data_IF_199751021959
#
_entry.id   IF_199751021959
#
_cell.length_a   1.000
_cell.length_b   1.000
_cell.length_c   1.000
_cell.angle_alpha   90.00
_cell.angle_beta   90.00
_cell.angle_gamma   90.00
#
_symmetry.space_group_name_H-M   'P 1'
#
loop_
_entity.id
_entity.type
_entity.pdbx_description
1 polymer ?
#
# COMPACT_ATOMS: atom_id res chain seq x y z
N UNK A 1 1.84 18.95 -4.58
CA UNK A 1 1.69 17.88 -3.58
C UNK A 1 0.42 17.75 -3.64
N UNK A 2 0.21 16.32 -3.51
CA UNK A 2 -0.98 15.66 -3.76
C UNK A 2 -1.49 14.90 -2.23
N UNK A 3 -2.26 14.97 -1.88
CA UNK A 3 -3.18 14.33 -0.43
C UNK A 3 -2.56 13.25 -0.53
N UNK A 4 -2.34 12.42 -1.21
CA UNK A 4 -1.40 11.31 -1.56
C UNK A 4 -0.41 10.89 -1.04
N UNK A 5 0.30 11.90 -1.54
CA UNK A 5 2.00 11.94 -1.30
C UNK A 5 2.17 12.80 -0.06
N UNK A 6 1.69 13.34 0.24
CA UNK A 6 1.57 14.32 1.91
C UNK A 6 1.67 12.81 2.97
N UNK A 7 0.19 11.86 2.77
CA UNK A 7 -0.06 10.79 3.94
C UNK A 7 1.44 9.96 3.51
N UNK A 8 2.06 9.57 2.41
CA UNK A 8 2.93 8.70 2.54
C UNK A 8 4.42 9.53 2.61
N UNK A 9 4.88 10.33 2.61
CA UNK A 9 5.66 11.04 3.36
C UNK A 9 5.81 11.39 5.12
N UNK A 10 4.47 11.66 5.57
CA UNK A 10 3.80 11.72 6.78
C UNK A 10 4.24 10.58 7.53
N UNK A 11 3.79 9.08 6.80
CA UNK A 11 4.30 7.51 7.50
C UNK A 11 5.60 7.47 7.68
N UNK A 12 6.07 7.53 6.53
CA UNK A 12 7.58 7.51 6.21
C UNK A 12 9.23 8.33 7.04
N UNK A 13 7.94 9.13 7.22
CA UNK A 13 8.75 10.16 8.54
C UNK A 13 9.20 9.45 9.91
N UNK A 14 8.00 8.93 10.15
CA UNK A 14 7.90 8.42 10.97
C UNK A 14 7.91 6.80 11.18
N UNK A 15 8.36 6.31 10.14
CA UNK A 15 8.40 4.63 9.85
C UNK A 15 10.20 4.18 10.38
N UNK A 16 10.40 3.43 10.61
CA UNK A 16 11.55 2.88 11.17
C UNK A 16 12.63 2.15 9.37
N UNK A 17 11.70 2.37 8.83
CA UNK A 17 12.69 2.07 7.27
C UNK A 17 13.93 2.53 7.08
N UNK A 18 14.77 1.60 6.53
CA UNK A 18 16.38 1.80 6.69
C UNK A 18 16.47 2.38 5.21
N UNK A 19 17.81 3.61 5.61
CA UNK A 19 17.68 4.61 4.84
C UNK A 19 18.00 4.28 3.28
N UNK A 20 18.59 3.09 2.82
CA UNK A 20 18.24 2.85 1.66
C UNK A 20 16.94 2.64 1.10
N UNK A 21 15.52 2.04 1.66
CA UNK A 21 14.74 1.85 1.29
C UNK A 21 13.96 3.20 1.56
N UNK A 22 14.42 4.31 2.05
CA UNK A 22 13.65 5.60 2.43
C UNK A 22 14.29 6.12 0.66
N UNK A 23 15.47 5.88 0.33
CA UNK A 23 15.82 6.67 -0.81
C UNK A 23 15.03 6.09 -2.05
N UNK A 24 14.96 5.18 -2.08
CA UNK A 24 13.89 4.40 -3.20
C UNK A 24 12.66 4.91 -2.97
N UNK A 25 11.91 5.17 -1.81
CA UNK A 25 10.69 5.50 -1.47
C UNK A 25 10.31 6.78 -2.48
N UNK A 26 11.25 8.11 -2.51
CA UNK A 26 11.53 9.10 -2.63
C UNK A 26 11.66 8.99 -4.03
N UNK A 27 12.32 8.34 -4.70
CA UNK A 27 12.57 7.53 -5.92
C UNK A 27 11.44 7.39 -6.59
N UNK A 28 10.68 6.27 -6.09
CA UNK A 28 9.04 5.75 -6.41
C UNK A 28 8.10 7.03 -6.78
N UNK A 29 8.30 8.11 -5.60
CA UNK A 29 7.65 9.08 -5.62
C UNK A 29 7.83 10.09 -6.66
N UNK A 30 8.73 10.10 -6.90
CA UNK A 30 9.27 11.03 -8.62
C UNK A 30 8.83 10.35 -9.70
N UNK A 31 8.55 8.83 -10.25
CA UNK A 31 8.79 8.55 -11.45
C UNK A 31 7.50 7.83 -11.46
N UNK A 32 6.93 7.37 -10.33
CA UNK A 32 6.11 6.14 -10.46
C UNK A 32 6.67 4.82 -10.88
N UNK A 33 7.57 4.15 -11.12
CA UNK A 33 8.32 3.48 -11.23
C UNK A 33 8.81 2.53 -10.22
N UNK A 34 8.65 1.23 -10.54
CA UNK A 34 9.22 -0.21 -9.29
C UNK A 34 10.81 0.30 -9.44
N UNK A 35 11.62 0.07 -7.93
CA UNK A 35 12.73 0.56 -7.82
C UNK A 35 13.27 -0.86 -7.52
N UNK A 36 14.69 -0.72 -6.79
CA UNK A 36 15.70 -1.63 -6.64
C UNK A 36 14.91 -2.78 -4.57
N UNK A 37 14.10 -1.73 -4.41
CA UNK A 37 14.10 -2.01 -3.08
C UNK A 37 11.91 -1.96 -3.30
N UNK A 38 11.90 -1.11 -3.84
CA UNK A 38 10.24 -1.80 -4.14
C UNK A 38 10.04 -2.08 -5.63
N UNK A 39 9.67 -3.39 -5.19
CA UNK A 39 9.04 -4.53 -6.65
C UNK A 39 7.42 -4.42 -6.50
N UNK A 40 7.43 -4.47 -7.78
CA UNK A 40 5.99 -4.32 -8.29
C UNK A 40 5.75 -4.65 -10.20
N UNK A 41 4.52 -5.14 -10.34
CA UNK A 41 4.57 -5.33 -11.84
C UNK A 41 4.41 -3.54 -12.45
N UNK A 42 5.17 -3.32 -13.12
CA UNK A 42 5.21 -1.73 -13.95
C UNK A 42 3.63 -1.04 -14.30
N UNK A 43 2.80 -2.18 -14.59
CA UNK A 43 1.27 -1.82 -15.24
C UNK A 43 0.50 -1.60 -14.00
N UNK A 44 0.54 -1.74 -13.07
CA UNK A 44 -0.31 -1.68 -11.52
C UNK A 44 -0.12 0.28 -11.47
N UNK A 45 -1.40 0.87 -11.58
CA UNK A 45 -1.25 1.86 -11.57
C UNK A 45 -0.42 2.55 -10.08
N UNK A 46 -0.10 3.87 -10.58
CA UNK A 46 0.87 4.25 -9.46
C UNK A 46 0.30 4.26 -8.27
N UNK A 47 -0.76 5.41 -8.32
CA UNK A 47 -1.66 5.79 -7.23
C UNK A 47 -1.58 4.94 -6.06
N UNK A 48 -2.19 3.47 -6.67
CA UNK A 48 -2.70 2.47 -6.05
C UNK A 48 -1.44 1.44 -5.18
N UNK A 49 -0.52 1.51 -5.82
CA UNK A 49 0.77 1.25 -5.33
C UNK A 49 1.41 2.06 -4.23
N UNK A 50 1.21 3.43 -4.63
CA UNK A 50 1.26 4.68 -3.00
C UNK A 50 0.71 4.00 -2.30
N UNK A 51 -1.31 4.09 -2.54
CA UNK A 51 -1.55 3.40 -1.47
C UNK A 51 -1.23 2.14 -1.05
N UNK A 52 -0.80 1.48 -1.34
CA UNK A 52 -0.60 -0.13 -0.15
C UNK A 52 0.53 0.68 0.55
N UNK A 53 2.15 0.99 -0.13
CA UNK A 53 2.97 1.56 0.37
C UNK A 53 2.77 2.39 1.79
N UNK A 54 1.96 3.24 1.28
CA UNK A 54 1.70 4.21 2.83
C UNK A 54 0.44 3.86 3.49
N UNK A 55 -0.34 2.38 3.56
CA UNK A 55 -0.53 1.40 4.43
C UNK A 55 0.44 0.59 5.19
N UNK A 56 1.29 0.05 4.07
CA UNK A 56 2.52 -0.70 4.72
C UNK A 56 3.46 0.22 6.27
N UNK A 57 3.53 1.11 5.75
CA UNK A 57 4.34 2.51 7.01
C UNK A 57 3.25 2.81 7.65
N UNK A 58 2.10 2.72 7.72
CA UNK A 58 0.98 2.82 8.92
C UNK A 58 1.17 2.03 9.80
N UNK A 59 1.22 0.15 9.31
CA UNK A 59 0.66 -0.55 9.83
C UNK A 59 2.12 -1.40 10.18
N UNK A 60 3.00 -0.94 10.14
CA UNK A 60 4.91 -0.98 10.23
C UNK A 60 5.57 -0.29 10.89
N UNK A 61 5.25 1.08 11.84
CA UNK A 61 6.02 2.07 12.23
C UNK A 61 7.28 1.60 12.50
N UNK A 62 7.38 0.32 13.16
CA UNK A 62 9.11 0.64 13.67
C UNK A 62 9.24 -0.69 13.49
N UNK A 63 8.93 -1.26 12.12
CA UNK A 63 10.18 -2.66 11.75
C UNK A 63 10.89 -2.10 10.48
N UNK A 64 12.67 -2.38 10.95
CA UNK A 64 13.48 -1.83 10.18
C UNK A 64 13.28 -2.62 8.75
N UNK A 65 12.02 -1.96 7.76
CA UNK A 65 11.78 -2.68 6.39
C UNK A 65 13.21 -2.38 5.43
N UNK A 66 13.42 -3.55 4.93
CA UNK A 66 14.73 -3.33 3.85
C UNK A 66 14.12 -3.44 2.23
N UNK A 67 12.89 -4.04 2.17
CA UNK A 67 12.97 -4.18 1.27
C UNK A 67 11.25 -4.24 0.60
N UNK A 68 10.14 -4.14 0.07
CA UNK A 68 9.29 -4.49 -0.41
C UNK A 68 8.55 -4.96 -1.38
N UNK A 69 8.20 -5.85 -2.21
CA UNK A 69 7.63 -6.57 -3.20
C UNK A 69 5.99 -6.61 -3.01
N UNK A 70 5.56 -6.30 -3.98
CA UNK A 70 3.49 -5.86 -4.27
C UNK A 70 3.19 -7.11 -5.36
N UNK A 71 2.47 -8.09 -5.05
CA UNK A 71 2.08 -8.44 -6.17
C UNK A 71 0.60 -8.77 -6.09
N UNK A 72 -0.47 -8.46 -7.43
CA UNK A 72 -1.60 -8.38 -7.55
C UNK A 72 -2.25 -7.97 -8.50
N UNK A 73 -3.92 -8.02 -8.36
CA UNK A 73 -4.37 -7.20 -9.61
C UNK A 73 -5.15 -5.68 -9.09
N UNK A 74 -5.60 -5.29 -10.43
CA UNK A 74 -5.80 -3.82 -10.03
C UNK A 74 -7.22 -3.66 -11.12
N UNK A 75 -8.58 -3.37 -10.33
CA UNK A 75 -9.48 -3.38 -11.09
C UNK A 75 -9.38 -1.43 -11.56
N UNK A 76 -10.94 -1.10 -11.33
CA UNK A 76 -11.09 0.28 -11.44
C UNK A 76 -11.05 0.94 -9.91
N UNK A 77 -11.83 -0.28 -9.52
CA UNK A 77 -12.72 0.20 -7.66
C UNK A 77 -11.56 -0.16 -6.58
N UNK A 78 -11.28 -1.27 -7.40
CA UNK A 78 -9.96 -2.12 -6.26
C UNK A 78 -8.38 -2.59 -6.87
N UNK A 79 -7.79 -2.40 -5.64
CA UNK A 79 -6.11 -3.07 -5.66
C UNK A 79 -6.04 -4.16 -4.53
N UNK A 80 -5.87 -5.72 -5.00
CA UNK A 80 -5.86 -6.78 -4.29
C UNK A 80 -4.98 -7.82 -4.08
N UNK A 81 -3.88 -8.29 -3.59
CA UNK A 81 -3.27 -9.17 -3.80
C UNK A 81 -2.14 -9.07 -2.18
N UNK A 82 -0.69 -9.76 -2.50
CA UNK A 82 0.14 -9.68 -1.38
C UNK A 82 0.89 -8.46 -1.58
N UNK A 83 1.32 -7.87 -0.05
CA UNK A 83 2.59 -7.79 -0.25
C UNK A 83 3.58 -8.69 0.82
N UNK A 84 5.29 -8.49 0.27
CA UNK A 84 5.90 -9.01 0.99
C UNK A 84 6.83 -7.85 1.94
N UNK A 85 6.63 -7.83 2.80
CA UNK A 85 7.65 -6.92 4.01
C UNK A 85 9.30 -7.81 4.08
N UNK A 86 9.92 -7.14 3.69
CA UNK A 86 11.30 -8.10 4.18
C UNK A 86 12.35 -7.05 5.38
N UNK A 87 12.51 -7.64 6.06
CA UNK A 87 13.43 -7.14 7.31
C UNK A 87 14.83 -8.49 7.68
N UNK A 88 15.39 -7.64 8.35
CA UNK A 88 16.66 -8.36 8.60
C UNK A 88 16.59 -9.42 9.57
N UNK A 89 15.35 -9.62 10.26
CA UNK A 89 14.86 -10.90 11.08
C UNK A 89 13.61 -11.83 10.39
N UNK A 90 13.35 -10.98 8.81
CA UNK A 90 12.55 -11.74 8.11
C UNK A 90 11.96 -11.63 7.26
N UNK A 91 10.94 -12.47 6.41
CA UNK A 91 9.93 -11.56 5.60
C UNK A 91 8.14 -11.92 6.35
N UNK A 92 7.81 -10.41 6.24
CA UNK A 92 6.14 -10.81 6.42
C UNK A 92 5.18 -10.52 5.47
N UNK A 93 4.36 -11.41 5.22
CA UNK A 93 3.52 -11.64 4.08
C UNK A 93 2.08 -11.33 4.52
N UNK A 94 1.73 -9.94 3.76
CA UNK A 94 0.65 -9.52 4.05
C UNK A 94 -0.63 -9.22 2.83
N UNK A 95 -1.64 -10.15 3.41
CA UNK A 95 -2.95 -9.98 2.29
C UNK A 95 -3.47 -8.70 1.93
N UNK A 96 -4.03 -7.97 1.26
CA UNK A 96 -4.67 -6.63 1.12
C UNK A 96 -6.17 -6.77 0.19
N UNK A 97 -6.42 -5.70 0.46
CA UNK A 97 -7.44 -5.41 -0.92
C UNK A 97 -7.82 -4.06 -0.59
N UNK A 98 -7.31 -2.93 -1.28
CA UNK A 98 -7.96 -1.92 -1.34
C UNK A 98 -8.97 -1.90 -2.01
N UNK A 99 -10.16 -1.24 -1.65
CA UNK A 99 -11.84 -1.10 -2.39
C UNK A 99 -12.54 0.31 -2.21
N UNK A 100 -12.43 0.96 -2.83
CA UNK A 100 -13.05 2.53 -2.65
C UNK A 100 -14.17 2.49 -2.78
N UNK A 101 -15.13 1.20 -3.82
CA UNK A 101 -16.15 0.81 -4.12
C UNK A 101 -17.20 0.42 -2.61
N UNK A 102 -16.06 -0.39 -2.66
CA UNK A 102 -16.52 -0.77 -0.77
C UNK A 102 -16.57 -0.45 0.38
N UNK A 103 -16.26 0.97 0.56
CA UNK A 103 -15.82 2.52 1.52
C UNK A 103 -17.10 3.42 1.46
N UNK A 104 -17.21 3.25 0.06
CA UNK A 104 -18.67 4.50 -0.19
C UNK A 104 -19.47 3.86 0.19
N UNK A 105 -19.55 2.18 -0.29
CA UNK A 105 -21.06 1.34 0.23
C UNK A 105 -21.26 1.47 1.88
N UNK A 106 -20.62 1.43 2.83
CA UNK A 106 -19.82 1.26 3.68
C UNK A 106 -20.38 2.45 4.32
N UNK A 107 -20.11 4.01 3.75
CA UNK A 107 -20.69 5.42 4.02
C UNK A 107 -22.01 5.88 3.64
N UNK A 108 -22.49 4.81 2.93
CA UNK A 108 -23.99 4.83 2.31
C UNK A 108 -23.78 6.35 1.36
N UNK A 109 -22.83 6.15 0.67
CA UNK A 109 -22.28 7.15 -0.51
C UNK A 109 -22.99 7.00 -1.46
N UNK A 110 -23.47 7.68 -2.21
CA UNK A 110 -24.33 7.00 -3.70
C UNK A 110 -23.78 8.34 -4.95
N UNK A 111 -23.50 8.57 -5.81
CA UNK A 111 -23.37 8.82 -6.87
C UNK A 111 -24.86 9.63 -7.42
N UNK A 112 -25.07 10.36 -7.97
CA UNK A 112 -26.02 11.06 -9.11
C UNK A 112 -27.07 10.08 -9.60
N UNK A 113 -26.58 8.52 -10.38
CA UNK A 113 -27.16 7.86 -10.42
C UNK A 113 -27.93 6.47 -9.97
N UNK A 114 -26.98 6.77 -8.23
CA UNK A 114 -27.21 5.45 -6.96
C UNK A 114 -26.48 4.55 -7.24
N UNK A 115 -25.50 4.90 -7.86
CA UNK A 115 -24.06 3.90 -7.50
C UNK A 115 -23.76 4.14 -6.84
N UNK A 116 -22.93 3.11 -5.57
CA UNK A 116 -21.43 4.02 -4.82
C UNK A 116 -20.33 4.89 -5.37
N UNK A 117 -20.40 5.81 -4.52
CA UNK A 117 -19.76 6.99 -4.97
C UNK A 117 -17.76 6.82 -4.81
N UNK A 118 -17.47 5.63 -5.48
CA UNK A 118 -16.03 5.20 -5.48
C UNK A 118 -14.95 6.15 -5.48
N UNK A 119 -15.39 7.36 -6.35
CA UNK A 119 -14.30 8.52 -6.45
C UNK A 119 -14.63 9.45 -5.80
N UNK A 120 -15.34 9.65 -4.76
CA UNK A 120 -15.63 10.43 -4.03
C UNK A 120 -14.80 9.73 -2.24
N UNK A 121 -15.16 8.40 -2.55
CA UNK A 121 -14.12 7.62 -1.65
C UNK A 121 -13.15 7.95 -1.41
N UNK A 122 -12.06 7.66 -2.95
CA UNK A 122 -11.40 7.71 -3.29
C UNK A 122 -10.15 9.07 -3.05
N UNK A 123 -11.19 10.36 -3.25
CA UNK A 123 -10.73 11.49 -2.95
C UNK A 123 -10.55 12.01 -1.07
N UNK A 124 -11.44 11.42 -1.21
CA UNK A 124 -12.22 11.68 0.79
C UNK A 124 -10.85 11.12 2.02
N UNK A 125 -11.13 9.70 1.48
CA UNK A 125 -9.71 8.71 2.24
C UNK A 125 -8.92 8.25 1.50
N UNK A 126 -8.32 8.61 0.59
CA UNK A 126 -7.37 8.15 -0.17
C UNK A 126 -6.69 6.84 -0.26
N UNK A 127 -5.77 6.19 0.66
CA UNK A 127 -5.27 5.01 1.39
C UNK A 127 -6.08 4.32 2.11
N UNK A 128 -6.87 5.00 3.05
CA UNK A 128 -7.93 4.41 4.06
C UNK A 128 -9.13 3.85 3.52
N UNK A 129 -8.94 2.44 2.13
CA UNK A 129 -10.49 1.76 1.74
C UNK A 129 -9.46 0.19 1.86
N UNK A 130 -8.66 -0.10 3.16
CA UNK A 130 -8.87 -1.18 2.97
C UNK A 130 -9.67 -1.87 3.74
N UNK A 131 -10.63 -2.86 2.50
CA UNK A 131 -11.64 -3.89 2.94
C UNK A 131 -10.73 -5.32 3.76
N UNK A 132 -9.32 -5.39 3.25
CA UNK A 132 -8.48 -6.40 3.76
C UNK A 132 -7.47 -6.04 4.43
N UNK A 133 -6.89 -6.27 5.75
CA UNK A 133 -5.39 -6.24 5.65
C UNK A 133 -4.85 -7.60 7.01
N UNK A 134 -4.58 -8.13 6.27
CA UNK A 134 -3.96 -9.56 7.00
C UNK A 134 -3.24 -9.99 7.14
N UNK A 135 -1.78 -9.98 8.46
CA UNK A 135 -0.53 -10.55 8.27
C UNK A 135 -0.84 -11.98 8.08
N UNK A 136 -0.33 -12.31 7.67
CA UNK A 136 0.87 -14.19 7.85
C UNK A 136 1.98 -14.16 8.53
N UNK A 137 1.96 -14.86 9.36
CA UNK A 137 3.31 -15.21 9.45
C UNK A 137 3.71 -16.26 9.30
N UNK A 138 4.64 -15.72 7.99
CA UNK A 138 5.94 -16.99 7.30
C UNK A 138 6.70 -17.77 8.64
N UNK A 139 6.23 -18.80 9.33
CA UNK A 139 6.92 -19.57 10.18
C UNK A 139 8.31 -19.12 9.64
N UNK A 140 9.18 -18.80 10.83
CA UNK A 140 10.71 -18.95 10.61
C UNK A 140 10.96 -20.51 9.62
N UNK A 141 11.60 -19.77 8.67
CA UNK A 141 12.22 -21.42 7.77
C UNK A 141 13.32 -21.94 8.42
N UNK A 142 13.40 -22.96 9.77
CA UNK A 142 14.15 -23.43 10.11
C UNK A 142 14.67 -24.42 8.67
N UNK A 143 16.01 -23.78 8.34
CA UNK A 143 16.89 -24.39 7.25
C UNK A 143 17.57 -25.39 8.43
N UNK A 144 17.36 -26.86 7.98
CA UNK A 144 17.81 -27.63 8.62
C UNK A 144 19.16 -27.89 7.47
#
# INVERSE_FOLDING_TARGET
>A
MTRQEMDILHFLNHSAVTEPLRADFRDFLRTGRPTPLIAFDIRYPTVKVERTLTKILESFPTLPIERIEIAGTSGCEFFRGTALVETGAGTQRVQFEWNCRWKAEQLGWSDYFGFPDQARAAREHGYDCFVRWEEEALGASTAA
#
